data_IF_950590904064
#
_entry.id   IF_950590904064
#
_cell.length_a   1.000
_cell.length_b   1.000
_cell.length_c   1.000
_cell.angle_alpha   90.00
_cell.angle_beta   90.00
_cell.angle_gamma   90.00
#
_symmetry.space_group_name_H-M   'P 1'
#
loop_
_entity.id
_entity.type
_entity.pdbx_description
1 polymer ?
#
# COMPACT_ATOMS: atom_id res chain seq x y z
N UNK A 1 -62.16 22.17 1.88
CA UNK A 1 -61.27 21.16 2.58
C UNK A 1 -59.72 20.58 1.64
N UNK A 2 -58.84 21.06 2.16
CA UNK A 2 -57.69 21.31 1.35
C UNK A 2 -56.93 20.23 1.71
N UNK A 3 -56.27 19.63 0.53
CA UNK A 3 -55.15 18.89 -0.08
C UNK A 3 -54.84 17.43 1.12
N UNK A 4 -55.31 16.92 1.54
CA UNK A 4 -54.26 15.92 2.10
C UNK A 4 -53.67 14.63 1.34
N UNK A 5 -54.33 14.97 -0.13
CA UNK A 5 -53.55 13.53 -1.05
C UNK A 5 -52.59 14.15 -1.45
N UNK A 6 -52.14 15.57 -1.86
CA UNK A 6 -51.42 15.89 -2.99
C UNK A 6 -49.96 16.26 -1.68
N UNK A 7 -49.83 16.02 -0.43
CA UNK A 7 -48.48 16.03 1.02
C UNK A 7 -47.89 14.70 0.80
N UNK A 8 -49.22 13.74 1.02
CA UNK A 8 -49.17 12.17 0.78
C UNK A 8 -48.38 11.52 -0.09
N UNK A 9 -48.39 11.95 -1.24
CA UNK A 9 -47.41 11.70 -2.56
C UNK A 9 -46.45 12.17 -2.67
N UNK A 10 -46.26 13.27 -1.98
CA UNK A 10 -44.74 14.34 -2.38
C UNK A 10 -43.90 13.56 -1.51
N UNK A 11 -44.39 12.99 -0.37
CA UNK A 11 -43.56 12.17 0.81
C UNK A 11 -43.53 10.75 0.20
N UNK A 12 -44.39 10.19 -0.11
CA UNK A 12 -43.62 8.55 -0.92
C UNK A 12 -42.94 9.18 -1.74
N UNK A 13 -42.88 9.82 -2.77
CA UNK A 13 -41.80 10.03 -3.80
C UNK A 13 -40.57 10.18 -3.15
N UNK A 14 -40.43 11.58 -1.90
CA UNK A 14 -39.09 11.89 -1.76
C UNK A 14 -38.24 10.41 -0.82
N UNK A 15 -39.55 9.96 0.02
CA UNK A 15 -39.00 8.44 0.55
C UNK A 15 -38.58 7.36 -0.23
N UNK A 16 -38.98 6.93 -1.67
CA UNK A 16 -38.54 6.31 -2.33
C UNK A 16 -37.01 6.70 -3.24
N UNK A 17 -37.06 8.16 -3.58
CA UNK A 17 -36.14 8.70 -4.25
C UNK A 17 -34.96 8.35 -2.96
N UNK A 18 -34.92 8.34 -1.71
CA UNK A 18 -34.02 8.52 -0.66
C UNK A 18 -33.77 6.90 -0.85
N UNK A 19 -34.83 6.07 -0.65
CA UNK A 19 -34.18 4.65 -0.50
C UNK A 19 -33.39 3.97 -2.21
N UNK A 20 -34.00 4.41 -3.53
CA UNK A 20 -32.70 4.18 -4.47
C UNK A 20 -31.52 5.21 -4.32
N UNK A 21 -31.21 6.53 -3.83
CA UNK A 21 -30.30 6.91 -3.73
C UNK A 21 -29.13 5.81 -2.46
N UNK A 22 -30.10 5.63 -1.68
CA UNK A 22 -29.06 4.36 -0.72
C UNK A 22 -28.67 3.23 -1.17
N UNK A 23 -29.89 2.53 -1.98
CA UNK A 23 -29.26 1.24 -2.70
C UNK A 23 -27.95 1.43 -3.94
N UNK A 24 -28.41 2.70 -4.63
CA UNK A 24 -27.53 2.99 -5.62
C UNK A 24 -25.60 3.50 -4.91
N UNK A 25 -25.70 4.26 -3.82
CA UNK A 25 -24.78 3.90 -2.73
C UNK A 25 -23.64 2.84 -2.51
N UNK A 26 -24.65 2.29 -1.92
CA UNK A 26 -24.33 0.61 -1.60
C UNK A 26 -24.10 -0.18 -2.18
N UNK A 27 -24.25 0.01 -3.71
CA UNK A 27 -23.82 -1.05 -5.13
C UNK A 27 -22.57 -0.15 -5.25
N UNK A 28 -21.81 0.75 -5.26
CA UNK A 28 -21.21 1.25 -5.35
C UNK A 28 -19.98 1.05 -4.31
N UNK A 29 -20.55 1.48 -3.21
CA UNK A 29 -19.38 1.38 -2.29
C UNK A 29 -19.16 -0.52 -2.43
N UNK A 30 -19.88 -1.30 -2.81
CA UNK A 30 -19.14 -2.71 -3.32
C UNK A 30 -18.23 -2.91 -4.03
N UNK A 31 -18.48 -2.12 -5.25
CA UNK A 31 -18.01 -2.01 -6.24
C UNK A 31 -16.77 -1.54 -5.87
N UNK A 32 -16.44 -0.86 -5.41
CA UNK A 32 -15.44 -0.19 -5.06
C UNK A 32 -14.05 -0.83 -4.53
N UNK A 33 -14.77 -1.95 -3.72
CA UNK A 33 -14.46 -2.47 -2.37
C UNK A 33 -13.95 -4.05 -3.35
N UNK A 34 -14.78 -4.18 -3.91
CA UNK A 34 -14.22 -5.52 -5.00
C UNK A 34 -12.84 -5.05 -5.90
N UNK A 35 -13.39 -3.80 -6.62
CA UNK A 35 -12.21 -3.33 -7.13
C UNK A 35 -11.09 -3.25 -6.29
N UNK A 36 -10.47 -2.72 -5.32
CA UNK A 36 -10.04 -2.68 -4.28
C UNK A 36 -9.00 -3.73 -3.68
N UNK A 37 -9.68 -5.03 -3.56
CA UNK A 37 -9.58 -6.58 -3.42
C UNK A 37 -9.05 -7.14 -4.51
N UNK A 38 -9.21 -6.88 -5.75
CA UNK A 38 -8.82 -7.65 -6.81
C UNK A 38 -7.44 -6.78 -7.03
N UNK A 39 -7.40 -4.95 -7.30
CA UNK A 39 -6.04 -4.77 -7.50
C UNK A 39 -4.98 -5.05 -6.43
N UNK A 40 -5.08 -5.27 -5.04
CA UNK A 40 -4.30 -5.67 -3.40
C UNK A 40 -3.92 -6.95 -4.15
N UNK A 41 -5.20 -7.81 -4.47
CA UNK A 41 -4.47 -9.38 -4.43
C UNK A 41 -3.68 -9.87 -5.73
N UNK A 42 -3.68 -8.55 -7.18
CA UNK A 42 -2.99 -8.69 -8.30
C UNK A 42 -1.74 -8.18 -8.01
N UNK A 43 -1.60 -7.48 -7.23
CA UNK A 43 0.06 -7.29 -6.67
C UNK A 43 0.57 -7.88 -6.39
N UNK A 44 -0.25 -8.12 -5.08
CA UNK A 44 0.40 -8.96 -3.76
C UNK A 44 0.88 -10.57 -4.65
N UNK A 45 -0.12 -11.11 -5.08
CA UNK A 45 0.10 -12.73 -5.75
C UNK A 45 0.98 -12.52 -6.90
N UNK A 46 0.97 -11.19 -7.43
CA UNK A 46 1.73 -11.76 -9.38
C UNK A 46 2.76 -11.05 -8.87
N UNK A 47 3.15 -10.33 -7.84
CA UNK A 47 4.65 -9.50 -8.17
C UNK A 47 5.64 -10.14 -7.26
N UNK A 48 7.13 -9.61 -7.83
CA UNK A 48 7.82 -10.27 -6.71
C UNK A 48 9.31 -8.73 -6.71
N UNK A 49 9.20 -8.17 -5.23
CA UNK A 49 9.55 -7.54 -4.49
C UNK A 49 11.23 -7.36 -4.60
N UNK A 50 11.86 -8.61 -4.83
CA UNK A 50 13.26 -9.09 -4.57
C UNK A 50 13.85 -8.17 -6.32
N UNK A 51 12.89 -8.46 -7.16
CA UNK A 51 13.09 -7.89 -9.12
C UNK A 51 13.03 -6.08 -8.69
N UNK A 52 12.23 -6.00 -8.41
CA UNK A 52 12.41 -4.65 -8.24
C UNK A 52 13.32 -4.26 -7.50
N UNK A 53 13.23 -4.28 -5.97
CA UNK A 53 14.52 -3.61 -5.02
C UNK A 53 15.97 -3.99 -5.47
N UNK A 54 15.97 -4.63 -6.54
CA UNK A 54 17.49 -5.21 -6.99
C UNK A 54 17.57 -3.93 -8.61
N UNK A 55 16.75 -3.64 -9.14
CA UNK A 55 16.51 -2.70 -10.32
C UNK A 55 16.65 -1.23 -9.72
N UNK A 56 16.30 -1.26 -8.40
CA UNK A 56 16.20 0.49 -7.45
C UNK A 56 18.27 0.19 -7.09
N UNK A 57 18.45 -1.05 -6.76
CA UNK A 57 19.72 -0.45 -5.81
C UNK A 57 20.60 -0.45 -6.88
N UNK A 58 20.29 -0.77 -8.33
CA UNK A 58 21.68 -0.47 -9.47
C UNK A 58 21.51 0.93 -9.96
N UNK A 59 20.26 1.43 -9.39
CA UNK A 59 19.98 2.93 -10.06
C UNK A 59 20.30 4.14 -8.97
N UNK A 60 20.23 3.45 -7.60
CA UNK A 60 20.40 4.50 -6.35
C UNK A 60 21.03 3.83 -5.17
N UNK A 61 22.53 4.52 -5.60
CA UNK A 61 23.50 4.02 -4.37
C UNK A 61 23.18 5.03 -3.02
N UNK A 62 23.44 3.34 -2.12
CA UNK A 62 22.55 3.93 -0.73
C UNK A 62 22.73 5.32 0.22
N UNK A 63 21.45 5.77 0.23
CA UNK A 63 21.72 6.93 1.47
C UNK A 63 21.21 6.37 2.57
N UNK A 64 21.20 7.03 3.91
CA UNK A 64 20.49 6.86 5.26
C UNK A 64 19.68 7.62 5.84
N UNK A 65 18.61 7.10 6.45
CA UNK A 65 18.28 7.55 7.84
C UNK A 65 16.65 7.19 7.85
N UNK A 66 16.14 6.16 8.49
CA UNK A 66 14.30 6.14 8.79
C UNK A 66 13.80 6.81 9.27
N UNK A 67 12.62 7.64 8.58
CA UNK A 67 11.34 7.98 9.47
C UNK A 67 10.25 8.00 8.11
N UNK A 68 9.28 6.89 8.86
CA UNK A 68 8.10 6.73 7.58
C UNK A 68 7.07 7.35 8.25
N UNK A 69 6.10 8.73 8.14
CA UNK A 69 4.88 9.20 8.56
C UNK A 69 4.21 9.00 7.36
N UNK A 70 3.14 8.24 7.39
CA UNK A 70 1.77 7.78 6.37
C UNK A 70 1.18 9.31 6.75
N UNK A 71 0.90 10.12 6.36
CA UNK A 71 -0.24 10.88 6.60
C UNK A 71 -1.30 11.08 5.81
N UNK A 72 -2.34 10.73 6.71
CA UNK A 72 -3.88 10.27 6.43
C UNK A 72 -4.69 11.22 5.29
N UNK A 73 -3.90 12.06 4.59
CA UNK A 73 -4.70 13.01 3.81
C UNK A 73 -4.03 13.54 2.19
N UNK A 74 -4.32 11.86 1.76
CA UNK A 74 -3.95 12.53 0.20
C UNK A 74 -5.58 12.87 -0.31
N UNK A 75 -5.65 14.01 -0.43
CA UNK A 75 -6.67 15.13 -0.71
C UNK A 75 -5.99 16.70 -1.44
N UNK A 76 -5.30 17.09 -0.91
CA UNK A 76 -4.31 18.04 -1.43
C UNK A 76 -3.30 18.66 -0.41
N UNK A 77 -1.97 18.36 -1.62
CA UNK A 77 -0.82 18.72 -1.21
C UNK A 77 -0.21 18.30 -0.06
N UNK A 78 0.51 16.92 0.20
CA UNK A 78 1.92 16.42 1.07
C UNK A 78 2.30 16.21 0.67
N UNK A 79 4.06 16.89 1.47
CA UNK A 79 5.30 16.64 1.55
C UNK A 79 6.05 15.45 1.83
N UNK A 80 6.51 14.78 0.79
CA UNK A 80 6.95 13.42 1.36
C UNK A 80 8.55 13.69 1.94
N UNK A 81 9.16 13.60 2.70
CA UNK A 81 10.20 13.09 2.99
C UNK A 81 11.01 11.70 3.38
N UNK A 82 11.51 10.93 2.56
CA UNK A 82 11.83 9.33 3.07
C UNK A 82 13.16 9.36 2.46
N UNK A 83 14.02 8.43 3.97
CA UNK A 83 14.78 8.69 3.41
C UNK A 83 15.86 6.25 3.88
N UNK A 84 15.93 6.21 3.57
CA UNK A 84 16.54 4.41 3.21
C UNK A 84 17.00 3.95 4.06
N UNK A 85 16.55 2.85 4.56
CA UNK A 85 17.42 1.32 4.99
C UNK A 85 16.36 0.02 4.83
N UNK A 86 16.97 -0.55 3.64
CA UNK A 86 16.67 -1.70 3.34
C UNK A 86 17.48 -3.23 3.71
N UNK A 87 16.93 -3.53 5.12
CA UNK A 87 17.81 -4.92 5.63
C UNK A 87 17.39 -5.95 4.80
N UNK A 88 15.94 -6.40 4.75
CA UNK A 88 16.16 -7.47 4.10
C UNK A 88 14.50 -7.68 3.70
N UNK A 89 14.77 -8.58 2.46
CA UNK A 89 13.20 -9.40 1.73
C UNK A 89 12.90 -10.59 2.21
N UNK A 90 11.72 -10.48 2.36
CA UNK A 90 11.08 -11.94 2.91
C UNK A 90 11.44 -12.83 1.87
N UNK A 91 11.85 -14.43 2.16
CA UNK A 91 11.52 -15.79 1.30
C UNK A 91 10.51 -15.90 0.74
N UNK A 92 9.96 -15.30 0.62
CA UNK A 92 8.47 -15.53 -0.51
C UNK A 92 8.62 -14.33 -1.46
N UNK A 93 9.50 -13.13 -0.86
CA UNK A 93 9.64 -12.17 -1.53
C UNK A 93 8.47 -10.55 -1.97
N UNK A 94 7.38 -10.86 -1.21
CA UNK A 94 5.88 -10.48 -0.76
C UNK A 94 6.36 -9.28 0.45
N UNK A 95 7.57 -9.29 1.29
CA UNK A 95 7.88 -7.94 1.98
C UNK A 95 9.38 -7.56 1.98
N UNK A 96 8.98 -6.34 2.70
CA UNK A 96 10.73 -6.25 3.30
C UNK A 96 10.70 -5.29 4.61
N UNK A 97 11.83 -6.10 5.19
CA UNK A 97 11.91 -5.31 6.19
C UNK A 97 12.81 -3.66 6.86
N UNK A 98 12.58 -2.90 6.94
CA UNK A 98 13.28 -1.64 7.56
C UNK A 98 14.47 -1.82 8.46
N UNK A 99 15.68 -1.86 8.04
CA UNK A 99 17.06 -1.94 9.27
C UNK A 99 16.90 -1.28 10.31
N UNK A 100 15.92 -0.13 10.68
CA UNK A 100 16.57 0.82 11.44
C UNK A 100 15.03 0.61 12.74
N UNK A 101 13.81 0.41 12.26
CA UNK A 101 12.61 0.75 13.02
C UNK A 101 11.72 -0.82 13.02
N UNK A 102 12.60 -2.22 12.02
CA UNK A 102 12.16 -3.27 12.31
C UNK A 102 10.62 -3.59 11.51
N UNK A 103 10.11 -2.00 10.34
CA UNK A 103 8.37 -2.22 10.19
C UNK A 103 8.51 -3.32 8.82
N UNK A 104 7.48 -4.11 8.62
CA UNK A 104 7.56 -4.63 7.49
C UNK A 104 6.58 -4.38 6.62
N UNK A 105 6.89 -4.43 5.51
CA UNK A 105 6.25 -3.49 5.09
C UNK A 105 6.00 -4.17 3.19
N UNK A 106 5.20 -3.99 2.25
CA UNK A 106 4.84 -5.14 0.95
C UNK A 106 5.28 -4.22 -0.08
N UNK A 107 5.58 -4.22 -1.86
CA UNK A 107 5.59 -3.64 -2.43
C UNK A 107 5.07 -2.47 -3.23
N UNK A 108 3.67 -2.51 -2.26
CA UNK A 108 3.20 -0.90 -2.72
C UNK A 108 3.78 0.11 -1.61
N UNK A 109 3.77 -0.68 -0.49
CA UNK A 109 4.89 0.72 0.52
C UNK A 109 6.32 0.94 -0.32
N UNK A 110 6.56 -0.04 -0.92
CA UNK A 110 8.19 0.05 -1.26
C UNK A 110 8.08 0.72 -2.28
N UNK A 111 7.61 1.07 -3.34
CA UNK A 111 7.35 1.83 -4.12
C UNK A 111 7.10 3.34 -4.03
N UNK A 112 6.29 3.59 -2.87
CA UNK A 112 5.98 4.40 -2.08
C UNK A 112 7.06 5.16 -1.24
N UNK A 113 7.88 4.67 -0.40
CA UNK A 113 9.11 4.73 0.45
C UNK A 113 10.59 4.74 -0.57
N UNK A 114 10.56 4.05 -1.49
CA UNK A 114 11.83 3.92 -1.96
C UNK A 114 11.98 4.87 -3.56
N UNK A 115 10.93 4.94 -4.53
CA UNK A 115 10.12 6.10 -5.45
C UNK A 115 9.64 7.71 -5.13
N UNK A 116 9.35 7.51 -4.03
CA UNK A 116 8.94 8.56 -3.60
C UNK A 116 7.35 8.88 -4.10
N UNK A 117 6.68 8.12 -4.26
CA UNK A 117 5.29 7.70 -5.00
C UNK A 117 4.28 7.90 -4.26
N UNK A 118 3.23 8.54 -4.99
CA UNK A 118 1.69 8.27 -3.91
C UNK A 118 1.55 7.31 -4.47
N UNK A 119 0.38 7.16 -3.56
CA UNK A 119 -0.41 6.05 -3.69
C UNK A 119 -0.82 5.29 -5.33
N UNK A 120 -1.37 6.01 -5.59
CA UNK A 120 -1.84 6.22 -7.43
C UNK A 120 -0.83 5.78 -8.05
N UNK A 121 0.04 6.59 -7.66
CA UNK A 121 1.31 6.41 -8.70
C UNK A 121 2.13 5.00 -8.62
N UNK A 122 1.94 4.65 -7.24
CA UNK A 122 2.78 3.30 -6.71
C UNK A 122 1.81 2.52 -7.73
N UNK A 123 0.66 2.03 -7.22
CA UNK A 123 -0.05 1.28 -8.30
C UNK A 123 -0.01 1.02 -9.28
N UNK A 124 0.19 2.49 -10.53
CA UNK A 124 0.33 2.88 -11.61
C UNK A 124 1.93 2.63 -12.12
N UNK A 125 2.70 2.68 -11.31
CA UNK A 125 4.15 2.28 -11.71
C UNK A 125 3.99 0.38 -11.67
N UNK A 126 3.43 -0.06 -10.60
CA UNK A 126 3.31 -1.57 -10.34
C UNK A 126 2.64 -2.32 -11.53
N UNK A 127 1.77 -1.46 -11.99
CA UNK A 127 1.03 -2.26 -12.89
C UNK A 127 1.95 -2.09 -13.91
N UNK A 128 2.21 -0.95 -14.54
CA UNK A 128 3.62 -0.70 -16.20
C UNK A 128 4.79 -1.99 -15.34
N UNK A 129 5.20 -1.84 -14.73
CA UNK A 129 6.54 -2.99 -14.31
C UNK A 129 6.41 -4.11 -14.51
N UNK A 130 4.92 -5.10 -13.53
CA UNK A 130 4.99 -5.87 -14.18
C UNK A 130 3.85 -6.50 -14.93
N UNK A 131 3.60 -5.96 -15.65
CA UNK A 131 2.30 -6.09 -16.66
C UNK A 131 0.87 -6.70 -15.97
N UNK A 132 0.57 -6.09 -15.09
CA UNK A 132 -0.53 -6.32 -14.79
C UNK A 132 -2.07 -6.65 -14.93
N UNK A 133 -2.28 -5.52 -15.42
CA UNK A 133 -3.75 -4.99 -16.25
C UNK A 133 -4.89 -4.83 -15.31
N UNK A 134 -4.31 -4.41 -14.61
CA UNK A 134 -5.20 -3.40 -13.13
C UNK A 134 -6.18 -2.70 -13.71
N UNK A 135 -7.59 -2.35 -12.95
CA UNK A 135 -8.99 -1.84 -13.36
C UNK A 135 -8.69 -0.25 -12.86
N UNK A 136 -7.47 0.19 -13.50
CA UNK A 136 -7.04 1.43 -13.08
C UNK A 136 -7.73 2.34 -13.69
N UNK A 137 -8.38 2.65 -14.32
CA UNK A 137 -10.09 3.38 -14.67
C UNK A 137 -10.40 3.78 -13.53
N UNK A 138 -11.06 2.94 -12.56
CA UNK A 138 -11.64 3.27 -11.37
C UNK A 138 -11.05 4.51 -10.23
N UNK A 139 -9.91 4.17 -10.45
CA UNK A 139 -9.12 5.15 -9.90
C UNK A 139 -9.30 6.75 -10.39
N UNK A 140 -9.76 7.10 -11.56
CA UNK A 140 -9.61 8.37 -12.62
C UNK A 140 -10.98 9.21 -11.23
N UNK A 141 -11.66 8.19 -11.00
CA UNK A 141 -13.02 9.14 -9.84
C UNK A 141 -12.87 9.42 -8.85
N UNK A 142 -12.64 10.59 -8.29
CA UNK A 142 -11.82 11.25 -6.49
C UNK A 142 -12.51 10.22 -5.89
N UNK A 143 -14.10 10.34 -5.67
CA UNK A 143 -15.18 9.59 -5.12
C UNK A 143 -14.80 8.21 -4.87
N UNK A 144 -14.54 7.50 -5.56
CA UNK A 144 -14.28 5.82 -6.22
C UNK A 144 -12.93 5.32 -5.83
N UNK A 145 -11.85 6.64 -6.27
CA UNK A 145 -10.60 6.12 -5.68
C UNK A 145 -10.20 6.47 -4.25
N UNK A 146 -10.76 7.53 -3.87
CA UNK A 146 -10.78 7.11 -1.57
C UNK A 146 -11.77 6.07 -1.40
N UNK A 147 -12.38 5.43 -1.88
CA UNK A 147 -13.08 4.55 -1.57
C UNK A 147 -11.90 3.32 -1.73
N UNK A 148 -11.16 3.10 -3.01
CA UNK A 148 -10.59 1.70 -3.62
C UNK A 148 -9.26 1.68 -2.20
N UNK A 149 -8.94 3.29 -2.39
CA UNK A 149 -7.72 3.18 -1.80
C UNK A 149 -7.17 2.99 -0.06
N UNK A 150 -8.27 3.25 0.32
CA UNK A 150 -8.61 3.07 1.52
C UNK A 150 -8.68 1.48 1.83
N UNK A 151 -9.46 1.07 1.11
CA UNK A 151 -9.93 -0.60 1.20
C UNK A 151 -7.97 -1.11 0.71
N UNK A 152 -7.30 -0.89 -0.25
CA UNK A 152 -6.11 -0.99 -0.38
C UNK A 152 -5.06 -0.80 0.97
N UNK A 153 -5.02 0.25 1.58
CA UNK A 153 -4.21 0.36 2.19
C UNK A 153 -4.69 -0.48 3.72
N UNK A 154 -5.83 -0.67 3.67
CA UNK A 154 -6.94 -1.33 4.84
C UNK A 154 -6.23 -2.85 5.08
N UNK A 155 -6.24 -4.08 3.67
CA UNK A 155 -6.17 -4.98 3.20
C UNK A 155 -4.41 -5.21 3.44
N UNK A 156 -3.15 -3.84 3.14
CA UNK A 156 -2.30 -3.95 3.11
C UNK A 156 -1.50 -4.34 4.39
N UNK A 157 -2.15 -3.20 4.99
CA UNK A 157 -1.83 -3.41 6.89
C UNK A 157 -2.39 -4.74 7.88
N UNK A 158 -3.49 -5.31 6.96
CA UNK A 158 -3.90 -6.90 7.88
C UNK A 158 -3.29 -8.00 6.94
N UNK A 159 -2.75 -7.58 5.73
CA UNK A 159 -1.64 -8.61 5.11
C UNK A 159 -0.19 -8.42 6.08
N UNK A 160 0.29 -7.40 6.10
CA UNK A 160 1.44 -7.59 6.96
C UNK A 160 1.35 -8.13 8.43
N UNK A 161 -0.06 -7.70 8.89
CA UNK A 161 -0.35 -8.26 10.40
C UNK A 161 -0.54 -9.81 10.54
N UNK A 162 -1.23 -10.77 9.65
CA UNK A 162 -1.71 -11.72 9.88
C UNK A 162 -0.79 -12.47 9.14
N UNK A 163 -0.38 -12.43 7.75
CA UNK A 163 0.35 -13.28 6.80
C UNK A 163 2.47 -12.77 6.63
N UNK A 164 2.72 -12.16 7.34
CA UNK A 164 4.18 -12.13 7.92
C UNK A 164 3.95 -12.80 9.34
N UNK A 165 4.33 -13.80 9.41
CA UNK A 165 5.35 -15.06 10.45
C UNK A 165 6.49 -14.08 10.42
N UNK A 166 7.40 -14.22 11.52
CA UNK A 166 8.82 -14.06 11.44
C UNK A 166 9.84 -14.70 10.31
N UNK A 167 8.84 -14.81 9.11
CA UNK A 167 9.99 -16.01 8.06
C UNK A 167 11.36 -15.17 8.05
N UNK A 168 11.95 -13.97 8.75
CA UNK A 168 13.15 -13.59 8.85
C UNK A 168 13.77 -14.65 9.89
N UNK A 169 12.96 -15.64 10.45
CA UNK A 169 14.23 -16.32 11.47
C UNK A 169 15.76 -16.47 10.64
N UNK A 170 16.66 -15.97 11.04
CA UNK A 170 18.02 -15.94 10.62
C UNK A 170 18.22 -17.35 10.18
N UNK A 171 17.53 -17.82 9.03
CA UNK A 171 18.71 -19.03 8.49
C UNK A 171 19.75 -18.44 8.03
N UNK A 172 21.33 -18.99 8.03
CA UNK A 172 22.44 -18.05 7.84
C UNK A 172 22.61 -18.37 6.28
N UNK A 173 22.23 -19.74 5.76
CA UNK A 173 22.60 -20.20 4.90
C UNK A 173 21.54 -20.15 3.16
N UNK A 174 20.74 -19.18 3.72
CA UNK A 174 19.25 -19.07 2.58
C UNK A 174 18.82 -17.50 2.99
N UNK A 175 19.32 -16.44 2.81
CA UNK A 175 19.05 -15.41 2.69
C UNK A 175 19.81 -15.30 1.24
N UNK A 176 18.26 -14.94 0.19
CA UNK A 176 19.04 -13.96 -0.55
C UNK A 176 19.26 -12.37 0.09
N UNK A 177 20.81 -12.82 0.87
CA UNK A 177 21.16 -11.46 2.00
C UNK A 177 21.67 -10.59 0.70
N UNK A 178 21.15 -9.30 0.61
CA UNK A 178 21.44 -8.26 -0.01
C UNK A 178 23.07 -7.99 0.39
N UNK A 179 24.32 -8.96 0.91
CA UNK A 179 25.01 -8.83 1.87
C UNK A 179 25.86 -10.18 1.97
N UNK A 180 26.68 -10.45 0.88
CA UNK A 180 27.84 -11.65 1.70
C UNK A 180 28.76 -10.18 2.86
N UNK A 181 28.52 -9.34 2.57
CA UNK A 181 29.18 -8.49 3.52
C UNK A 181 28.60 -7.44 3.82
N UNK A 182 27.59 -7.80 5.40
CA UNK A 182 26.69 -6.40 5.82
C UNK A 182 27.84 -5.61 6.30
N UNK A 183 28.36 -4.05 5.92
CA UNK A 183 28.43 -3.30 6.65
C UNK A 183 28.32 -2.70 7.73
N UNK A 184 27.04 -3.49 8.20
CA UNK A 184 26.39 -3.23 9.95
C UNK A 184 27.54 -4.13 10.60
N UNK A 185 28.03 -4.96 10.47
CA UNK A 185 29.11 -5.88 11.49
C UNK A 185 30.18 -4.87 12.13
N UNK A 186 30.73 -3.66 11.33
CA UNK A 186 31.78 -2.92 12.20
C UNK A 186 30.69 -1.83 13.40
N UNK A 187 29.96 -1.87 13.51
CA UNK A 187 29.29 -1.24 14.57
C UNK A 187 29.11 -2.02 15.94
N UNK A 188 29.64 -3.48 15.87
CA UNK A 188 29.93 -4.00 17.30
C UNK A 188 30.61 -3.49 18.31
N UNK A 189 31.86 -2.66 17.68
CA UNK A 189 33.06 -2.01 18.41
C UNK A 189 33.14 -0.64 18.37
N UNK A 190 31.69 0.17 19.17
CA UNK A 190 31.57 0.84 20.05
C UNK A 190 32.89 0.83 20.97
N UNK A 191 33.92 0.05 20.99
CA UNK A 191 34.94 0.21 22.08
C UNK A 191 34.65 1.70 22.33
N UNK A 192 34.25 1.88 24.04
CA UNK A 192 34.66 2.53 25.11
C UNK A 192 35.55 2.14 25.62
N UNK A 193 36.97 2.74 25.08
CA UNK A 193 37.81 2.58 25.84
C UNK A 193 38.04 3.48 27.09
N UNK A 194 37.40 2.91 28.15
CA UNK A 194 38.19 3.46 29.56
C UNK A 194 38.29 1.68 30.40
#
# INVERSE_FOLDING_TARGET
MKNNSTILFSEVNKNLERMINMKLKKEELQRCTDVAEEIFNKIIEETNLSELANDYKETHPYNSTCCFVDIEYEVNDELFYHRYNLDQISKNKKYYQCGDCNSKRTIIDFCRNFFDLSMVDSIKFIDDYFQLDLCLKELEDPDNRTIILNGIRSMNKEYVANQCPDIFSKNQNELDAFYDESPFENNKLGGIKK
#
